data_IF_479651411149
#
_entry.id   IF_479651411149
#
_cell.length_a   1.000
_cell.length_b   1.000
_cell.length_c   1.000
_cell.angle_alpha   90.00
_cell.angle_beta   90.00
_cell.angle_gamma   90.00
#
_symmetry.space_group_name_H-M   'P 1'
#
loop_
_entity.id
_entity.type
_entity.pdbx_description
1 polymer ?
#
# COMPACT_ATOMS: atom_id res chain seq x y z
N UNK A 1 25.14 62.80 -36.35
CA UNK A 1 23.98 62.38 -35.98
C UNK A 1 24.51 60.56 -35.61
N UNK A 2 24.90 60.12 -34.89
CA UNK A 2 24.60 58.83 -34.73
C UNK A 2 23.60 58.12 -34.60
N UNK A 3 22.94 57.01 -35.82
CA UNK A 3 22.22 56.58 -35.87
C UNK A 3 21.85 55.55 -34.53
N UNK A 4 20.99 55.18 -33.36
CA UNK A 4 20.95 54.31 -32.27
C UNK A 4 20.77 53.30 -32.99
N UNK A 5 21.57 52.03 -33.40
CA UNK A 5 21.22 51.05 -33.32
C UNK A 5 20.39 50.40 -32.29
N UNK A 6 19.26 49.72 -32.68
CA UNK A 6 18.54 49.04 -31.74
C UNK A 6 18.63 47.55 -31.45
N UNK A 7 18.27 47.12 -30.31
CA UNK A 7 18.76 45.27 -30.66
C UNK A 7 17.32 44.95 -30.64
N UNK A 8 17.00 44.05 -31.56
CA UNK A 8 15.49 43.37 -31.42
C UNK A 8 15.26 42.08 -30.29
N UNK A 9 14.05 41.64 -29.91
CA UNK A 9 14.81 40.36 -29.09
C UNK A 9 14.53 39.29 -30.06
N UNK A 10 15.88 37.78 -29.39
CA UNK A 10 16.22 37.01 -30.32
C UNK A 10 16.54 36.33 -29.49
N UNK A 11 15.03 34.74 -29.73
CA UNK A 11 15.30 33.75 -28.94
C UNK A 11 16.44 32.45 -29.82
N UNK A 12 17.04 31.50 -29.21
CA UNK A 12 17.66 30.87 -29.75
C UNK A 12 17.30 29.59 -28.74
N UNK A 13 17.38 28.47 -29.84
CA UNK A 13 17.46 27.09 -29.21
C UNK A 13 18.41 25.93 -29.98
N UNK A 14 19.15 25.63 -29.65
CA UNK A 14 19.85 24.13 -29.66
C UNK A 14 18.96 22.42 -30.03
N UNK A 15 19.70 22.14 -30.98
CA UNK A 15 20.17 20.64 -31.33
C UNK A 15 21.59 19.76 -31.10
N UNK A 16 21.43 18.38 -31.00
CA UNK A 16 23.06 18.47 -31.59
C UNK A 16 23.50 18.69 -33.03
N UNK A 17 22.77 18.90 -34.04
CA UNK A 17 23.27 19.61 -34.88
C UNK A 17 23.28 20.66 -35.10
N UNK A 18 22.29 21.58 -34.77
CA UNK A 18 21.55 22.77 -35.13
C UNK A 18 21.38 23.86 -34.21
N UNK A 19 21.59 25.02 -34.48
CA UNK A 19 21.05 26.31 -33.69
C UNK A 19 20.12 27.04 -34.62
N UNK A 20 18.97 27.08 -34.13
CA UNK A 20 17.70 27.81 -34.07
C UNK A 20 18.08 29.48 -33.74
N UNK A 21 17.77 30.22 -34.57
CA UNK A 21 17.63 31.98 -33.83
C UNK A 21 16.30 32.20 -34.50
N UNK A 22 15.52 32.86 -33.96
CA UNK A 22 14.18 33.67 -34.05
C UNK A 22 14.25 34.86 -33.66
N UNK A 23 14.20 35.86 -34.60
CA UNK A 23 14.51 37.08 -34.67
C UNK A 23 12.97 37.88 -34.61
N UNK A 24 12.72 38.36 -33.30
CA UNK A 24 10.88 38.98 -33.40
C UNK A 24 11.10 40.33 -33.66
N UNK A 25 10.69 40.51 -35.43
CA UNK A 25 10.65 41.68 -36.28
C UNK A 25 9.70 41.58 -36.87
N UNK A 26 8.75 42.35 -36.91
CA UNK A 26 7.96 42.15 -38.22
C UNK A 26 8.12 43.14 -39.67
N UNK A 27 7.45 43.24 -40.25
CA UNK A 27 7.40 43.29 -41.49
C UNK A 27 9.23 43.64 -42.22
N UNK A 28 9.99 43.05 -41.87
CA UNK A 28 10.98 42.74 -42.73
C UNK A 28 11.15 42.60 -43.93
N UNK A 29 11.63 43.62 -44.65
CA UNK A 29 12.28 43.66 -45.83
C UNK A 29 13.71 43.56 -46.54
N UNK A 30 13.89 42.34 -46.86
CA UNK A 30 15.55 42.48 -47.80
C UNK A 30 16.59 42.56 -46.15
N UNK A 31 16.52 41.50 -44.95
CA UNK A 31 17.26 41.93 -44.48
C UNK A 31 18.65 41.53 -44.64
N UNK A 32 19.67 42.79 -43.68
CA UNK A 32 21.30 42.29 -43.94
C UNK A 32 21.27 41.30 -43.20
N UNK A 33 22.37 40.17 -43.36
CA UNK A 33 22.47 38.71 -42.62
C UNK A 33 23.65 38.31 -43.56
N UNK A 34 24.76 38.42 -42.74
CA UNK A 34 26.25 38.02 -43.07
C UNK A 34 26.43 36.90 -41.78
N UNK A 35 26.86 35.98 -42.04
CA UNK A 35 27.24 34.82 -41.21
C UNK A 35 28.31 34.16 -41.74
N UNK A 36 29.20 34.26 -40.45
CA UNK A 36 30.80 33.95 -40.87
C UNK A 36 31.00 32.68 -39.52
N UNK A 37 32.31 31.76 -39.45
CA UNK A 37 32.13 30.73 -38.98
C UNK A 37 32.14 30.91 -37.43
N UNK A 38 31.83 32.11 -36.72
CA UNK A 38 32.17 32.36 -35.57
C UNK A 38 31.45 33.54 -34.90
N UNK A 39 30.91 34.22 -36.21
CA UNK A 39 30.23 35.92 -35.98
C UNK A 39 28.93 35.76 -36.71
N UNK A 40 27.94 36.27 -36.31
CA UNK A 40 26.81 36.69 -36.64
C UNK A 40 26.56 38.21 -37.09
N UNK A 41 26.13 38.87 -38.02
CA UNK A 41 25.83 39.89 -38.60
C UNK A 41 24.84 40.31 -38.72
N UNK A 42 23.50 41.05 -37.79
CA UNK A 42 22.30 41.13 -38.60
C UNK A 42 22.32 42.51 -38.64
N UNK A 43 21.36 43.31 -39.60
CA UNK A 43 20.16 44.43 -39.64
C UNK A 43 19.51 44.65 -40.73
N UNK A 44 18.55 44.83 -40.11
CA UNK A 44 17.15 45.15 -40.71
C UNK A 44 16.29 46.80 -40.08
N UNK A 45 15.29 46.93 -41.37
CA UNK A 45 14.29 48.07 -40.69
C UNK A 45 13.28 47.03 -40.40
N UNK A 46 12.35 47.61 -39.32
CA UNK A 46 11.44 46.49 -39.17
C UNK A 46 10.37 47.10 -37.90
N UNK A 47 9.68 46.49 -37.47
CA UNK A 47 8.49 46.92 -36.61
C UNK A 47 8.83 45.76 -35.14
N UNK A 48 9.74 46.42 -33.84
CA UNK A 48 10.27 45.35 -32.74
C UNK A 48 9.70 46.51 -31.93
N UNK A 49 9.99 45.83 -30.43
CA UNK A 49 9.90 46.13 -29.33
C UNK A 49 9.60 47.98 -28.59
N UNK A 50 10.52 48.35 -30.09
CA UNK A 50 10.22 50.02 -29.57
C UNK A 50 9.87 50.62 -30.76
N UNK A 51 8.88 49.66 -31.43
CA UNK A 51 8.28 50.42 -33.00
C UNK A 51 9.34 50.05 -34.06
N UNK A 52 8.86 51.42 -35.13
CA UNK A 52 9.47 51.09 -36.76
C UNK A 52 11.03 51.99 -36.41
N UNK A 53 12.06 50.94 -36.51
CA UNK A 53 13.81 51.74 -36.01
C UNK A 53 14.52 50.36 -37.24
N UNK A 54 15.63 51.04 -37.41
CA UNK A 54 16.12 50.07 -38.04
C UNK A 54 17.20 49.30 -36.37
N UNK A 55 17.29 48.39 -36.72
CA UNK A 55 17.24 47.02 -35.63
C UNK A 55 18.70 46.14 -36.06
N UNK A 56 19.67 45.97 -35.21
CA UNK A 56 20.81 45.40 -35.85
C UNK A 56 21.49 44.83 -34.30
N UNK A 57 22.23 43.59 -34.55
CA UNK A 57 23.14 43.25 -33.32
C UNK A 57 24.32 42.34 -33.88
N UNK A 58 25.42 42.24 -33.62
CA UNK A 58 26.50 41.02 -33.80
C UNK A 58 26.50 40.18 -32.34
N UNK A 59 26.49 38.93 -32.82
CA UNK A 59 26.71 37.50 -31.81
C UNK A 59 28.04 36.86 -32.53
N UNK A 60 28.65 36.98 -31.31
CA UNK A 60 29.72 36.20 -31.07
C UNK A 60 30.29 34.69 -30.62
N UNK A 61 29.50 33.89 -31.69
CA UNK A 61 29.60 32.51 -31.36
C UNK A 61 30.55 31.75 -30.76
N UNK A 62 30.43 30.51 -29.74
CA UNK A 62 31.64 29.63 -28.76
C UNK A 62 32.01 28.85 -29.68
N UNK A 63 31.44 28.33 -30.69
CA UNK A 63 32.28 27.58 -31.65
C UNK A 63 31.78 27.67 -32.98
N UNK A 64 32.52 26.92 -34.17
CA UNK A 64 32.42 27.51 -35.39
C UNK A 64 30.85 26.80 -36.09
N UNK A 65 30.42 27.68 -36.84
CA UNK A 65 29.20 26.94 -37.87
C UNK A 65 29.48 27.39 -39.16
N UNK A 66 28.91 26.19 -40.10
CA UNK A 66 28.90 26.29 -41.52
C UNK A 66 28.28 27.48 -41.88
N UNK A 67 28.95 28.45 -42.37
CA UNK A 67 27.73 29.26 -43.32
C UNK A 67 27.41 28.96 -44.66
N UNK A 68 27.89 28.12 -45.21
CA UNK A 68 27.34 27.86 -46.51
C UNK A 68 25.48 26.87 -46.19
N UNK A 69 26.03 26.26 -45.13
CA UNK A 69 24.87 25.25 -44.89
C UNK A 69 23.81 26.27 -44.19
N UNK A 70 23.30 27.63 -43.99
CA UNK A 70 22.95 28.55 -43.14
C UNK A 70 21.73 28.28 -43.87
N UNK A 71 20.71 28.49 -43.21
CA UNK A 71 18.84 28.41 -43.49
C UNK A 71 18.26 29.51 -43.24
N UNK A 72 18.41 30.39 -43.88
CA UNK A 72 17.24 31.82 -43.58
C UNK A 72 15.89 31.86 -44.01
N UNK A 73 15.48 32.11 -43.54
CA UNK A 73 13.68 32.31 -43.46
C UNK A 73 13.03 33.88 -43.01
N UNK A 74 12.45 34.43 -43.79
CA UNK A 74 11.94 35.54 -43.59
C UNK A 74 10.49 35.48 -43.44
N UNK A 75 9.82 35.77 -42.78
CA UNK A 75 8.39 35.53 -42.34
C UNK A 75 7.67 37.29 -42.25
N UNK A 76 6.75 37.71 -42.62
CA UNK A 76 6.29 38.30 -41.88
C UNK A 76 6.15 38.98 -40.49
N UNK A 77 6.13 38.29 -39.78
CA UNK A 77 5.89 38.44 -38.55
C UNK A 77 7.51 37.90 -37.47
N UNK A 78 8.61 37.15 -38.44
CA UNK A 78 9.71 36.97 -37.73
C UNK A 78 10.61 36.70 -39.03
N UNK A 79 11.96 36.95 -38.43
CA UNK A 79 13.47 36.37 -39.42
C UNK A 79 13.57 35.20 -38.55
N UNK A 80 13.90 34.25 -39.13
CA UNK A 80 14.59 32.96 -38.46
C UNK A 80 15.77 32.68 -39.22
N UNK A 81 16.77 32.28 -38.31
CA UNK A 81 18.04 31.83 -39.23
C UNK A 81 17.88 30.31 -38.72
N UNK A 82 18.78 28.91 -39.60
CA UNK A 82 18.98 27.70 -39.02
C UNK A 82 20.41 27.37 -39.46
N UNK A 83 21.16 27.41 -38.13
CA UNK A 83 22.86 27.38 -38.31
C UNK A 83 23.04 25.84 -38.33
N UNK A 84 24.18 25.54 -39.02
CA UNK A 84 24.25 23.89 -38.89
C UNK A 84 25.83 23.89 -37.91
N UNK A 85 26.23 23.55 -37.42
CA UNK A 85 27.83 22.94 -36.09
C UNK A 85 28.17 22.84 -37.16
N UNK A 86 29.67 23.17 -36.95
CA UNK A 86 30.55 22.48 -37.64
C UNK A 86 30.84 21.32 -37.06
N UNK A 87 30.87 20.95 -35.52
CA UNK A 87 30.76 19.97 -34.52
C UNK A 87 29.93 20.00 -34.09
N UNK A 88 28.92 18.79 -34.61
CA UNK A 88 27.75 18.24 -34.45
C UNK A 88 27.85 17.79 -32.22
N UNK A 89 27.67 19.02 -31.68
CA UNK A 89 28.13 18.52 -30.28
C UNK A 89 26.73 19.58 -29.56
N UNK A 90 26.42 19.46 -28.37
CA UNK A 90 25.39 20.30 -27.90
C UNK A 90 26.28 21.36 -26.76
N UNK A 91 26.28 22.67 -27.28
CA UNK A 91 26.82 24.37 -26.65
C UNK A 91 26.55 24.57 -25.40
N UNK A 92 27.27 24.52 -24.17
CA UNK A 92 26.97 24.58 -22.83
C UNK A 92 26.58 26.15 -22.79
N UNK A 93 26.85 26.52 -23.70
CA UNK A 93 26.37 28.47 -23.59
C UNK A 93 26.27 28.77 -25.44
N UNK A 94 25.68 29.78 -26.15
CA UNK A 94 25.85 30.49 -26.96
C UNK A 94 26.73 30.86 -27.54
N UNK A 95 27.23 32.22 -26.68
CA UNK A 95 28.50 33.20 -26.72
C UNK A 95 29.68 32.77 -26.00
N UNK A 96 30.69 33.19 -27.10
CA UNK A 96 31.57 32.71 -26.31
C UNK A 96 32.17 33.74 -25.00
N UNK A 97 31.41 35.02 -24.78
CA UNK A 97 31.24 35.74 -23.41
C UNK A 97 30.13 35.31 -22.86
N UNK A 98 30.41 35.64 -21.10
CA UNK A 98 30.35 35.30 -20.28
C UNK A 98 28.59 35.99 -20.13
N UNK A 99 28.72 36.95 -20.27
CA UNK A 99 27.87 38.66 -20.51
C UNK A 99 26.61 38.27 -21.55
N UNK A 100 26.05 37.43 -20.83
CA UNK A 100 24.48 37.50 -21.70
C UNK A 100 24.02 38.84 -22.13
N UNK A 101 23.25 39.06 -23.14
CA UNK A 101 22.74 40.46 -23.76
C UNK A 101 21.07 40.22 -23.13
N UNK A 102 20.76 41.43 -22.34
CA UNK A 102 19.13 40.79 -22.16
C UNK A 102 18.56 41.28 -23.24
N UNK A 103 18.26 41.06 -24.74
CA UNK A 103 17.55 40.97 -25.57
C UNK A 103 17.69 39.51 -26.27
N UNK A 104 19.11 38.87 -25.69
CA UNK A 104 18.96 37.15 -26.21
C UNK A 104 18.00 36.29 -25.06
N UNK A 105 17.01 35.90 -25.46
CA UNK A 105 16.44 34.74 -24.96
C UNK A 105 16.58 33.53 -25.04
N UNK A 106 15.71 32.14 -24.18
CA UNK A 106 15.96 31.11 -24.71
C UNK A 106 14.56 31.01 -25.73
N UNK A 107 14.34 30.20 -27.06
CA UNK A 107 13.43 29.79 -27.29
C UNK A 107 12.84 28.16 -26.75
N UNK A 108 12.21 28.50 -25.80
CA UNK A 108 11.01 27.31 -25.00
C UNK A 108 10.35 26.50 -26.14
N UNK A 109 10.11 26.80 -27.05
CA UNK A 109 8.96 26.47 -28.01
C UNK A 109 9.85 25.47 -29.05
N UNK A 110 11.35 25.24 -28.65
CA UNK A 110 12.17 24.75 -29.87
C UNK A 110 13.26 24.19 -29.42
N UNK A 111 13.27 24.40 -27.57
CA UNK A 111 14.31 23.80 -26.57
C UNK A 111 14.18 22.64 -26.38
N UNK A 112 15.32 21.27 -26.67
CA UNK A 112 15.25 20.09 -26.48
C UNK A 112 16.45 19.49 -25.75
N UNK A 113 16.27 19.10 -24.31
CA UNK A 113 17.46 18.85 -23.50
C UNK A 113 18.01 17.58 -24.30
N UNK A 114 19.65 17.54 -23.66
CA UNK A 114 20.35 16.35 -24.24
C UNK A 114 19.58 15.52 -23.98
N UNK A 115 18.59 14.90 -22.95
CA UNK A 115 18.58 13.84 -22.09
C UNK A 115 16.94 13.16 -22.76
N UNK A 116 16.22 14.17 -24.05
CA UNK A 116 14.96 14.00 -24.17
C UNK A 116 15.69 13.27 -25.45
N UNK A 117 16.77 13.08 -26.18
CA UNK A 117 17.00 12.63 -27.32
C UNK A 117 17.66 10.72 -27.32
N UNK A 118 16.86 10.55 -25.84
CA UNK A 118 16.79 9.03 -25.08
C UNK A 118 15.60 8.26 -25.03
N UNK A 119 15.08 8.80 -24.96
CA UNK A 119 13.38 8.18 -24.49
C UNK A 119 12.66 7.69 -25.39
N UNK A 120 12.60 6.97 -26.18
CA UNK A 120 11.94 5.68 -26.47
C UNK A 120 10.77 5.72 -25.16
N UNK A 121 9.61 6.33 -25.67
CA UNK A 121 8.34 6.06 -24.66
C UNK A 121 8.77 4.98 -23.33
N UNK A 122 9.54 5.12 -22.49
CA UNK A 122 9.41 4.15 -21.25
C UNK A 122 8.62 3.85 -20.58
N UNK A 123 7.80 2.69 -20.59
CA UNK A 123 6.51 2.14 -20.06
C UNK A 123 6.61 2.30 -18.49
N UNK A 124 6.01 3.30 -17.77
CA UNK A 124 6.49 3.97 -16.56
C UNK A 124 5.82 2.27 -15.58
N UNK A 125 5.57 1.50 -16.27
CA UNK A 125 5.06 0.14 -15.28
C UNK A 125 6.00 -0.51 -15.41
N UNK A 126 7.07 -0.69 -16.32
CA UNK A 126 8.20 -1.29 -16.28
C UNK A 126 9.49 -0.66 -14.85
N UNK A 127 9.54 0.54 -14.99
CA UNK A 127 10.55 1.08 -14.06
C UNK A 127 10.48 0.75 -12.63
N UNK A 128 8.53 0.79 -12.23
CA UNK A 128 7.69 0.41 -10.89
C UNK A 128 7.27 -1.02 -10.79
N UNK A 129 7.69 -2.07 -11.17
CA UNK A 129 6.81 -3.17 -11.13
C UNK A 129 5.91 -3.07 -10.23
N UNK A 130 4.73 -3.07 -9.65
CA UNK A 130 4.02 -3.08 -8.66
C UNK A 130 3.88 -1.77 -7.85
N UNK A 131 4.27 -1.07 -8.43
CA UNK A 131 3.72 0.45 -7.79
C UNK A 131 1.92 0.79 -7.90
N UNK A 132 1.51 0.23 -9.22
CA UNK A 132 0.27 0.62 -9.34
C UNK A 132 -0.55 -0.49 -8.24
N UNK A 133 -0.29 -1.62 -8.08
CA UNK A 133 -0.59 -2.36 -6.79
C UNK A 133 -0.69 -1.84 -5.86
N UNK A 134 0.57 -1.19 -5.38
CA UNK A 134 0.62 -0.52 -4.18
C UNK A 134 -0.02 0.78 -3.53
N UNK A 135 -0.22 1.57 -5.12
CA UNK A 135 -1.14 2.64 -4.89
C UNK A 135 -2.86 2.34 -4.66
N UNK A 136 -3.13 1.17 -5.56
CA UNK A 136 -4.12 0.42 -5.23
C UNK A 136 -4.81 -0.18 -3.94
N UNK A 137 -3.67 -0.70 -3.45
CA UNK A 137 -3.74 -0.89 -1.99
C UNK A 137 -3.42 -0.14 -0.92
N UNK A 138 -3.42 1.50 -0.88
CA UNK A 138 -3.39 2.50 -0.59
C UNK A 138 -4.27 3.12 -0.36
N UNK A 139 -5.03 3.40 -1.53
CA UNK A 139 -6.30 3.73 -2.06
C UNK A 139 -7.78 3.12 -1.43
N UNK A 140 -7.90 1.79 -1.81
CA UNK A 140 -8.49 1.06 -1.79
C UNK A 140 -8.49 0.49 0.20
N UNK A 141 -8.48 0.88 0.95
CA UNK A 141 -8.46 1.27 2.69
C UNK A 141 -8.55 -0.20 3.38
N UNK A 142 -8.63 -1.66 2.51
CA UNK A 142 -8.93 -2.51 3.13
C UNK A 142 -8.99 -3.99 2.23
N UNK A 143 -8.21 -3.79 1.40
CA UNK A 143 -7.96 -5.59 0.78
C UNK A 143 -7.11 -6.13 2.27
N UNK A 144 -8.01 -6.38 3.17
CA UNK A 144 -7.09 -6.98 4.03
C UNK A 144 -6.53 -8.23 3.42
N UNK A 145 -5.52 -8.29 3.56
CA UNK A 145 -3.95 -9.28 3.02
C UNK A 145 -4.41 -10.69 3.51
N UNK A 146 -5.15 -11.93 3.37
CA UNK A 146 -5.05 -12.69 3.35
C UNK A 146 -4.68 -13.36 4.26
N UNK A 147 -3.51 -12.79 5.18
CA UNK A 147 -3.14 -13.29 6.44
C UNK A 147 -3.43 -12.53 7.03
N UNK A 148 -4.01 -11.27 7.11
CA UNK A 148 -5.03 -10.27 8.15
C UNK A 148 -6.25 -11.18 8.09
N UNK A 149 -6.94 -11.43 6.90
CA UNK A 149 -8.55 -12.22 7.40
C UNK A 149 -8.23 -13.55 8.33
N UNK A 150 -7.35 -14.12 7.86
CA UNK A 150 -6.87 -14.85 8.93
C UNK A 150 -6.97 -14.83 10.23
N UNK A 151 -5.64 -13.89 10.53
CA UNK A 151 -6.34 -13.41 11.96
C UNK A 151 -7.57 -12.88 12.58
N UNK A 152 -7.59 -11.66 11.41
CA UNK A 152 -9.39 -11.62 12.20
C UNK A 152 -10.43 -12.47 12.26
N UNK A 153 -10.59 -13.78 11.51
CA UNK A 153 -11.20 -14.80 11.51
C UNK A 153 -10.97 -15.60 12.29
N UNK A 154 -9.34 -15.71 12.94
CA UNK A 154 -9.16 -16.43 14.35
C UNK A 154 -9.47 -15.90 15.17
N UNK A 155 -9.16 -14.66 15.39
CA UNK A 155 -9.86 -13.66 16.89
C UNK A 155 -10.92 -13.56 17.02
N UNK A 156 -11.63 -13.05 16.02
CA UNK A 156 -13.65 -13.17 16.21
C UNK A 156 -13.99 -15.42 16.31
N UNK A 157 -13.36 -16.16 15.97
CA UNK A 157 -13.42 -17.65 16.22
C UNK A 157 -13.38 -17.65 17.76
N UNK A 158 -12.53 -17.37 18.42
CA UNK A 158 -11.88 -17.38 19.35
C UNK A 158 -12.50 -16.52 21.01
N UNK A 159 -13.01 -15.38 20.52
CA UNK A 159 -13.84 -14.74 20.97
C UNK A 159 -15.05 -14.98 20.99
N UNK A 160 -16.24 -15.22 19.93
CA UNK A 160 -17.23 -16.32 19.83
C UNK A 160 -17.23 -17.52 20.96
N UNK A 161 -16.51 -18.18 21.15
CA UNK A 161 -16.06 -19.49 22.03
C UNK A 161 -16.11 -18.76 23.25
N UNK A 162 -15.15 -17.74 24.05
CA UNK A 162 -14.74 -17.10 25.36
C UNK A 162 -15.83 -16.69 25.54
N UNK A 163 -17.09 -15.96 24.64
CA UNK A 163 -18.09 -15.20 24.90
C UNK A 163 -19.53 -16.43 25.75
N UNK A 164 -19.46 -17.49 24.48
CA UNK A 164 -20.35 -18.63 24.94
C UNK A 164 -19.86 -19.55 26.40
N UNK A 165 -18.41 -19.86 25.98
CA UNK A 165 -17.97 -20.32 27.52
C UNK A 165 -18.06 -19.82 28.57
N UNK A 166 -17.89 -18.22 28.80
CA UNK A 166 -18.30 -16.92 29.97
C UNK A 166 -19.52 -16.78 30.38
N UNK A 167 -20.38 -16.99 29.07
CA UNK A 167 -22.19 -16.91 29.37
C UNK A 167 -22.43 -18.01 29.72
N UNK A 168 -21.55 -19.60 29.68
CA UNK A 168 -22.31 -20.33 30.68
C UNK A 168 -21.75 -20.67 32.14
N UNK A 169 -20.70 -20.07 32.43
CA UNK A 169 -20.48 -19.69 33.54
C UNK A 169 -21.14 -18.96 34.27
N UNK A 170 -21.25 -18.04 34.07
CA UNK A 170 -21.46 -16.71 34.24
C UNK A 170 -23.36 -17.13 34.75
N UNK A 171 -24.09 -17.94 33.44
CA UNK A 171 -25.28 -18.05 34.21
C UNK A 171 -25.52 -19.49 35.38
N UNK A 172 -24.84 -20.77 34.91
CA UNK A 172 -23.88 -21.83 36.17
C UNK A 172 -24.19 -21.14 37.52
N UNK A 173 -23.00 -19.90 37.57
CA UNK A 173 -22.73 -19.49 38.85
C UNK A 173 -24.04 -18.69 39.70
N UNK A 174 -24.66 -17.88 38.88
CA UNK A 174 -25.98 -17.51 38.91
C UNK A 174 -27.18 -18.00 39.46
N UNK A 175 -27.34 -19.40 38.97
CA UNK A 175 -28.29 -20.29 39.44
C UNK A 175 -28.04 -21.01 40.32
N UNK A 176 -26.76 -21.17 40.69
CA UNK A 176 -26.48 -21.74 41.90
C UNK A 176 -26.30 -20.42 43.04
N UNK A 177 -26.14 -19.36 42.90
CA UNK A 177 -26.56 -18.79 44.00
C UNK A 177 -27.74 -17.93 44.42
N UNK A 178 -28.80 -18.60 43.40
CA UNK A 178 -30.28 -17.99 43.65
C UNK A 178 -30.93 -19.59 43.99
N UNK A 179 -30.68 -20.49 43.50
CA UNK A 179 -31.31 -21.73 43.54
C UNK A 179 -30.58 -22.59 44.89
N UNK A 180 -29.39 -22.87 44.61
CA UNK A 180 -28.24 -23.93 45.89
C UNK A 180 -28.27 -24.73 45.13
N UNK A 181 -28.63 -26.00 45.68
CA UNK A 181 -28.55 -27.10 45.46
C UNK A 181 -29.61 -27.65 44.08
N UNK A 182 -30.97 -27.19 44.15
CA UNK A 182 -31.95 -27.54 43.21
C UNK A 182 -31.63 -26.81 41.97
N UNK A 183 -30.41 -25.83 42.21
CA UNK A 183 -29.96 -25.49 40.91
C UNK A 183 -29.20 -26.50 39.66
N UNK A 184 -28.57 -27.36 40.61
CA UNK A 184 -27.99 -28.62 39.96
C UNK A 184 -28.72 -29.47 38.72
N UNK A 185 -30.07 -29.86 39.11
CA UNK A 185 -30.31 -30.71 38.27
C UNK A 185 -31.10 -30.22 37.30
N UNK A 186 -31.30 -28.89 37.28
CA UNK A 186 -31.95 -27.53 35.93
C UNK A 186 -30.46 -27.08 35.57
N UNK A 187 -29.49 -27.69 35.39
CA UNK A 187 -28.26 -26.90 34.59
C UNK A 187 -28.60 -27.26 33.38
N UNK A 188 -28.81 -28.59 32.81
CA UNK A 188 -28.89 -28.81 31.13
C UNK A 188 -29.34 -28.13 30.55
N UNK A 189 -30.93 -28.26 31.40
CA UNK A 189 -31.94 -27.01 30.70
C UNK A 189 -31.54 -25.49 30.28
N UNK A 190 -30.89 -25.24 31.31
CA UNK A 190 -30.51 -23.98 31.17
C UNK A 190 -29.35 -23.46 30.09
N UNK A 191 -28.34 -24.24 30.21
CA UNK A 191 -26.97 -23.60 29.43
C UNK A 191 -26.32 -25.19 28.61
N UNK A 192 -27.60 -25.93 28.34
CA UNK A 192 -27.19 -27.26 26.97
C UNK A 192 -27.59 -26.59 25.87
N UNK A 193 -28.01 -25.95 25.55
CA UNK A 193 -28.31 -25.03 24.00
C UNK A 193 -27.05 -24.44 23.67
N UNK A 194 -26.22 -23.91 24.78
CA UNK A 194 -25.13 -22.69 24.76
C UNK A 194 -23.93 -23.79 24.62
N UNK A 195 -24.08 -24.95 25.42
CA UNK A 195 -23.21 -25.85 25.54
C UNK A 195 -22.77 -26.95 23.92
N UNK A 196 -24.26 -27.22 23.25
CA UNK A 196 -24.33 -27.72 22.23
C UNK A 196 -23.64 -26.85 21.29
N UNK A 197 -23.96 -25.51 21.11
CA UNK A 197 -23.12 -24.94 20.47
C UNK A 197 -22.01 -24.79 20.06
N UNK A 198 -21.32 -24.39 21.15
CA UNK A 198 -19.75 -24.20 21.64
C UNK A 198 -18.95 -25.79 21.33
N UNK A 199 -19.52 -26.64 21.64
CA UNK A 199 -19.09 -28.08 20.58
C UNK A 199 -19.46 -28.12 19.34
N UNK A 200 -19.85 -28.05 18.54
CA UNK A 200 -19.97 -27.67 17.12
C UNK A 200 -19.25 -26.81 16.73
N UNK A 201 -18.91 -26.05 17.43
CA UNK A 201 -17.91 -24.93 16.83
C UNK A 201 -16.74 -25.08 17.47
N UNK A 202 -16.13 -26.01 18.06
CA UNK A 202 -15.27 -26.86 18.52
C UNK A 202 -14.64 -27.24 17.46
N UNK A 203 -15.26 -28.65 17.09
CA UNK A 203 -15.01 -29.07 15.88
C UNK A 203 -14.04 -28.72 14.65
N UNK A 204 -14.27 -26.98 14.33
CA UNK A 204 -13.35 -26.16 13.77
C UNK A 204 -12.09 -26.30 14.41
N UNK A 205 -11.89 -26.46 15.48
CA UNK A 205 -10.46 -27.04 15.98
C UNK A 205 -9.38 -28.13 15.16
N UNK A 206 -10.41 -29.13 14.81
CA UNK A 206 -9.67 -30.17 13.99
C UNK A 206 -9.40 -29.67 12.81
N UNK A 207 -10.28 -29.34 12.05
CA UNK A 207 -10.05 -28.29 11.37
C UNK A 207 -9.16 -27.55 10.80
N UNK A 208 -8.98 -26.62 11.48
CA UNK A 208 -7.68 -25.02 11.55
C UNK A 208 -6.04 -25.31 11.42
N UNK A 209 -5.69 -26.72 12.12
CA UNK A 209 -4.35 -27.53 11.79
C UNK A 209 -4.12 -27.96 10.33
N UNK A 210 -5.29 -28.78 10.02
CA UNK A 210 -5.62 -29.52 8.67
C UNK A 210 -5.23 -28.23 7.66
N UNK A 211 -6.23 -27.58 7.67
CA UNK A 211 -5.64 -25.90 6.80
C UNK A 211 -5.17 -25.84 6.33
N UNK A 212 -3.62 -25.67 7.84
CA UNK A 212 -2.37 -24.20 8.37
C UNK A 212 -3.42 -23.41 8.97
N UNK A 213 -4.25 -23.37 9.39
CA UNK A 213 -4.56 -21.83 9.89
C UNK A 213 -4.12 -21.74 11.37
N UNK A 214 -3.68 -23.05 12.05
CA UNK A 214 -2.60 -22.86 13.51
C UNK A 214 -1.84 -24.22 13.33
N UNK A 215 -0.28 -23.67 13.84
CA UNK A 215 0.69 -24.54 13.92
C UNK A 215 0.90 -25.57 14.57
N UNK A 216 -0.96 -26.22 14.98
CA UNK A 216 -0.79 -27.31 16.64
C UNK A 216 -0.78 -28.42 15.60
N UNK A 217 -0.47 -29.69 16.06
CA UNK A 217 -0.54 -31.07 15.94
C UNK A 217 -2.00 -31.48 15.74
N UNK A 218 -3.07 -31.62 14.54
CA UNK A 218 -4.28 -31.73 14.71
C UNK A 218 -4.77 -33.65 15.13
N UNK A 219 -3.61 -34.06 15.65
CA UNK A 219 -4.21 -35.67 16.33
C UNK A 219 -4.13 -34.45 17.59
N UNK A 220 -3.75 -34.02 18.55
CA UNK A 220 -3.48 -33.82 19.89
C UNK A 220 -5.52 -32.79 19.87
N UNK A 221 -5.72 -31.85 18.42
CA UNK A 221 -7.21 -31.91 18.44
C UNK A 221 -8.23 -32.67 18.32
N UNK A 222 -8.17 -33.63 17.34
CA UNK A 222 -8.93 -34.64 17.54
C UNK A 222 -9.18 -35.14 18.95
N UNK A 223 -8.27 -35.94 19.28
CA UNK A 223 -8.30 -36.31 20.79
C UNK A 223 -8.65 -35.75 21.74
N UNK A 224 -8.83 -34.02 21.86
CA UNK A 224 -9.31 -33.56 22.85
C UNK A 224 -10.73 -33.08 22.50
N UNK A 225 -10.99 -32.81 21.17
CA UNK A 225 -12.53 -32.78 20.69
C UNK A 225 -13.07 -33.64 20.89
N UNK A 226 -12.95 -34.88 20.24
CA UNK A 226 -13.82 -36.21 20.26
C UNK A 226 -13.92 -36.35 21.47
N UNK A 227 -12.89 -36.46 22.22
CA UNK A 227 -13.03 -37.16 23.81
C UNK A 227 -14.28 -36.74 24.32
N UNK A 228 -14.24 -35.14 24.50
CA UNK A 228 -15.34 -33.98 25.07
C UNK A 228 -16.70 -34.51 24.05
N UNK A 229 -16.65 -34.40 22.99
CA UNK A 229 -17.54 -35.08 22.03
C UNK A 229 -18.50 -35.98 22.22
N UNK A 230 -17.63 -37.41 22.58
CA UNK A 230 -18.34 -38.59 22.97
C UNK A 230 -19.61 -38.40 24.26
N UNK A 231 -18.65 -38.17 25.15
CA UNK A 231 -18.89 -37.39 26.36
C UNK A 231 -20.65 -36.95 26.40
N UNK A 232 -20.66 -35.59 25.51
CA UNK A 232 -21.34 -34.55 25.72
C UNK A 232 -22.69 -35.10 24.75
N UNK A 233 -22.41 -35.43 23.38
CA UNK A 233 -23.45 -35.60 22.47
C UNK A 233 -23.79 -37.43 22.77
N UNK A 234 -22.93 -38.41 22.74
CA UNK A 234 -23.58 -39.48 23.15
C UNK A 234 -23.95 -39.78 24.34
N UNK A 235 -23.75 -39.68 25.33
CA UNK A 235 -23.89 -39.76 27.40
C UNK A 235 -24.96 -39.11 27.28
N UNK A 236 -24.65 -37.65 27.54
CA UNK A 236 -25.59 -36.89 28.20
C UNK A 236 -27.06 -36.21 27.38
N UNK A 237 -26.59 -36.15 26.00
CA UNK A 237 -27.74 -35.49 25.18
C UNK A 237 -28.68 -36.71 24.89
N UNK A 238 -27.63 -37.97 24.14
CA UNK A 238 -28.65 -38.90 24.23
C UNK A 238 -29.81 -39.63 24.96
N UNK A 239 -29.15 -39.32 26.47
CA UNK A 239 -29.91 -40.29 27.71
C UNK A 239 -30.46 -38.85 28.61
N UNK A 240 -31.96 -38.68 28.49
CA UNK A 240 -32.45 -37.48 29.17
C UNK A 240 -32.22 -37.75 30.58
N UNK A 241 -32.14 -38.68 31.30
CA UNK A 241 -32.05 -39.15 32.61
C UNK A 241 -30.41 -38.60 32.71
N UNK A 242 -29.63 -38.40 32.31
CA UNK A 242 -28.20 -37.73 32.48
C UNK A 242 -28.27 -36.36 32.95
N UNK A 243 -29.06 -35.89 31.85
CA UNK A 243 -29.18 -34.39 32.07
C UNK A 243 -29.33 -33.81 33.54
N UNK A 244 -30.63 -34.50 34.01
CA UNK A 244 -30.89 -34.01 35.28
C UNK A 244 -29.43 -34.15 36.82
N UNK A 245 -28.89 -35.09 36.54
CA UNK A 245 -27.88 -35.26 37.28
C UNK A 245 -27.12 -34.17 37.85
N UNK A 246 -26.36 -34.01 38.90
CA UNK A 246 -25.64 -32.69 39.78
C UNK A 246 -23.89 -33.21 38.85
N UNK A 247 -23.90 -34.05 38.52
CA UNK A 247 -22.61 -34.24 38.33
C UNK A 247 -22.45 -33.58 36.74
N UNK A 248 -23.11 -33.28 35.90
CA UNK A 248 -23.33 -32.23 34.86
C UNK A 248 -23.02 -31.15 34.89
N UNK A 249 -23.68 -30.46 35.94
CA UNK A 249 -23.34 -29.61 36.47
C UNK A 249 -21.68 -29.29 36.88
N UNK A 250 -21.25 -30.46 37.53
CA UNK A 250 -19.85 -30.10 38.02
C UNK A 250 -18.75 -30.05 36.17
N UNK A 251 -18.90 -31.08 35.76
CA UNK A 251 -18.78 -31.44 34.03
C UNK A 251 -18.51 -29.97 33.25
N UNK A 252 -19.65 -29.33 33.15
CA UNK A 252 -19.91 -28.03 32.42
C UNK A 252 -18.90 -27.37 32.97
N UNK A 253 -19.17 -26.95 34.15
CA UNK A 253 -18.43 -25.40 34.94
C UNK A 253 -17.15 -26.23 35.00
N UNK A 254 -16.57 -27.56 34.93
CA UNK A 254 -15.10 -27.71 35.09
C UNK A 254 -14.28 -27.34 33.43
N UNK A 255 -15.18 -28.14 32.63
CA UNK A 255 -14.94 -28.02 31.04
C UNK A 255 -14.92 -26.32 30.45
N UNK A 256 -15.93 -25.61 31.05
CA UNK A 256 -15.92 -23.93 31.24
C UNK A 256 -14.96 -23.06 31.13
N UNK A 257 -14.33 -23.17 32.66
CA UNK A 257 -13.42 -22.66 33.00
C UNK A 257 -12.33 -22.31 32.55
N UNK A 258 -12.05 -24.02 32.09
CA UNK A 258 -10.60 -24.38 31.29
C UNK A 258 -10.62 -23.32 30.10
N UNK A 259 -12.02 -23.43 29.18
CA UNK A 259 -12.50 -22.52 28.10
C UNK A 259 -12.29 -21.30 27.97
N UNK A 260 -13.00 -20.29 29.11
CA UNK A 260 -12.78 -18.97 29.73
C UNK A 260 -11.22 -18.72 29.62
N UNK A 261 -10.11 -19.63 30.13
CA UNK A 261 -8.79 -18.85 30.24
C UNK A 261 -8.50 -19.21 28.84
N UNK A 262 -8.60 -20.27 27.77
CA UNK A 262 -7.62 -21.03 26.66
C UNK A 262 -8.05 -20.11 25.90
N UNK A 263 -9.48 -19.29 25.49
CA UNK A 263 -9.58 -18.60 24.48
C UNK A 263 -9.27 -17.42 24.34
N UNK A 264 -9.30 -16.54 25.77
CA UNK A 264 -8.08 -15.04 25.81
C UNK A 264 -6.67 -15.34 25.26
N UNK A 265 -5.99 -16.14 26.16
CA UNK A 265 -5.02 -17.11 25.26
C UNK A 265 -4.34 -17.08 24.44
N UNK A 266 -5.60 -17.58 23.17
CA UNK A 266 -5.46 -17.71 21.72
C UNK A 266 -5.85 -16.54 21.20
N UNK A 267 -6.82 -15.65 21.62
CA UNK A 267 -6.86 -14.45 21.13
C UNK A 267 -5.68 -13.77 20.96
N UNK A 268 -5.25 -13.53 22.15
CA UNK A 268 -4.14 -12.68 22.34
C UNK A 268 -2.50 -12.96 21.56
N UNK A 269 -2.53 -14.30 21.54
CA UNK A 269 -1.22 -15.06 20.47
C UNK A 269 -1.91 -15.07 19.37
N UNK A 270 -2.82 -14.57 18.83
CA UNK A 270 -3.03 -14.71 17.48
C UNK A 270 -2.26 -12.55 16.88
N UNK A 271 -2.19 -12.14 17.79
CA UNK A 271 -1.50 -10.75 17.56
C UNK A 271 -0.13 -10.45 18.75
N UNK A 272 0.65 -11.95 18.87
CA UNK A 272 1.71 -11.95 19.36
C UNK A 272 1.80 -11.05 20.75
N UNK A 273 0.80 -10.78 21.22
CA UNK A 273 0.75 -9.93 22.38
C UNK A 273 0.82 -11.26 23.94
N UNK A 274 1.67 -11.13 24.89
CA UNK A 274 1.49 -12.28 25.82
C UNK A 274 1.46 -11.25 27.42
N UNK A 275 0.10 -11.80 28.34
CA UNK A 275 -0.25 -11.69 29.28
C UNK A 275 -0.03 -12.43 30.32
N UNK A 276 1.05 -12.36 31.34
CA UNK A 276 1.74 -12.79 32.04
C UNK A 276 0.70 -13.74 33.09
N UNK A 277 -0.37 -13.25 33.63
CA UNK A 277 -1.31 -13.79 34.46
C UNK A 277 -1.49 -15.08 33.43
N UNK A 278 -2.69 -14.14 32.54
CA UNK A 278 -3.47 -15.50 31.25
C UNK A 278 -1.88 -16.48 30.89
N UNK A 279 -0.78 -16.71 30.81
CA UNK A 279 -0.54 -17.49 30.71
C UNK A 279 0.02 -18.80 31.59
N UNK A 280 0.49 -18.01 32.49
CA UNK A 280 0.14 -18.87 34.00
C UNK A 280 -0.82 -19.80 34.03
N UNK A 281 -2.03 -18.95 34.33
CA UNK A 281 -3.12 -19.47 34.08
C UNK A 281 -3.45 -20.64 33.75
N UNK A 282 -3.17 -20.55 31.67
CA UNK A 282 -3.30 -21.46 31.13
C UNK A 282 -2.62 -22.79 31.07
N UNK A 283 -1.56 -22.83 31.60
CA UNK A 283 -0.79 -23.62 31.86
C UNK A 283 -0.21 -23.84 33.79
N UNK A 284 -1.30 -23.53 34.64
CA UNK A 284 -1.30 -23.76 36.16
C UNK A 284 -2.89 -24.32 35.89
N UNK A 285 -3.66 -24.32 35.78
CA UNK A 285 -5.31 -24.39 35.56
C UNK A 285 -5.95 -26.08 35.29
N UNK A 286 -4.56 -26.90 34.17
CA UNK A 286 -5.03 -28.05 34.34
C UNK A 286 -5.00 -29.05 35.33
N UNK A 287 -3.92 -28.78 36.21
CA UNK A 287 -3.48 -29.76 37.12
C UNK A 287 -4.54 -29.95 38.51
N UNK A 288 -5.65 -29.02 38.33
CA UNK A 288 -6.86 -29.38 39.67
C UNK A 288 -7.99 -29.63 38.79
N UNK A 289 -8.18 -29.08 37.36
CA UNK A 289 -9.37 -29.26 36.81
C UNK A 289 -8.99 -30.36 36.00
N UNK A 290 -8.08 -30.89 35.41
CA UNK A 290 -8.50 -32.00 34.83
C UNK A 290 -8.48 -33.53 35.56
N UNK A 291 -7.83 -33.78 36.86
CA UNK A 291 -8.36 -34.83 37.92
C UNK A 291 -10.10 -34.64 38.10
N UNK A 292 -10.50 -33.67 38.33
CA UNK A 292 -11.95 -33.39 38.81
C UNK A 292 -12.83 -33.75 37.70
N UNK A 293 -12.59 -33.17 35.80
CA UNK A 293 -13.20 -33.20 35.12
C UNK A 293 -13.01 -34.96 34.94
N UNK A 294 -12.10 -35.17 34.71
CA UNK A 294 -12.17 -37.31 34.70
C UNK A 294 -13.39 -37.96 35.68
N UNK A 295 -12.91 -37.56 36.91
CA UNK A 295 -13.75 -38.38 38.15
C UNK A 295 -15.27 -37.80 37.15
N UNK A 296 -15.96 -36.70 36.68
CA UNK A 296 -16.92 -36.27 36.64
C UNK A 296 -16.92 -37.11 35.59
N UNK A 297 -16.68 -37.53 34.01
CA UNK A 297 -16.62 -37.93 33.05
C UNK A 297 -16.82 -39.48 33.24
N UNK A 298 -16.01 -40.02 34.41
CA UNK A 298 -15.94 -41.67 34.74
C UNK A 298 -17.44 -41.99 35.39
N UNK A 299 -17.60 -40.74 36.22
CA UNK A 299 -18.95 -41.14 36.73
C UNK A 299 -20.41 -40.81 35.88
N UNK A 300 -20.06 -40.17 34.97
CA UNK A 300 -21.11 -39.66 33.72
C UNK A 300 -21.36 -41.52 32.74
N UNK A 301 -19.93 -42.07 32.55
CA UNK A 301 -19.94 -43.19 31.87
C UNK A 301 -20.57 -44.44 32.88
N UNK A 302 -20.58 -44.41 33.68
CA UNK A 302 -20.99 -45.40 34.79
C UNK A 302 -22.21 -45.78 35.13
N UNK A 303 -22.75 -44.50 35.01
CA UNK A 303 -24.17 -44.34 35.06
C UNK A 303 -25.26 -44.08 34.20
#
# INVERSE_FOLDING_TARGET
>A
MESKTLSPFVYWAQTEKEITLKIDLRNVKSPDIDVQDHVIYFNAVGVGNQGQNTYGFQLDLMYAVDPEATIEKVTPRNVELRLTKQDPKFWPRLLHENLKPAWLKIDFDKWMHEEDLQDEARDILEDFPGLYNKMKASETGSVLKPESLKKVYLFLYNLWLFVGFLYIVVVLLMRYASFGAESLEGSYKAVGWMMHLCFLTQFLEILHPIVGYTKGSPFEAIMQVCGRGVVFFCLIEAEPRMQTKPVVFFLFFVWSIIEVVRYPFYMLRVYNMELGLLTWLRYSLWIPLYPVGFMCEGIVILR
#
